data_IF_358537969246
#
_entry.id   IF_358537969246
#
_cell.length_a   1.000
_cell.length_b   1.000
_cell.length_c   1.000
_cell.angle_alpha   90.00
_cell.angle_beta   90.00
_cell.angle_gamma   90.00
#
_symmetry.space_group_name_H-M   'P 1'
#
loop_
_entity.id
_entity.type
_entity.pdbx_description
1 polymer ?
#
# COMPACT_ATOMS: atom_id res chain seq x y z
N UNK A 1 -3.95 -5.11 2.70
CA UNK A 1 -5.10 -4.41 2.98
C UNK A 1 -6.53 -6.03 2.84
N UNK A 2 -7.46 -5.63 3.30
CA UNK A 2 -8.19 -6.71 3.03
C UNK A 2 -8.99 -7.09 1.50
N UNK A 3 -9.79 -7.94 1.38
CA UNK A 3 -9.42 -8.15 -0.11
C UNK A 3 -10.99 -7.62 -0.64
N UNK A 4 -11.63 -7.48 0.40
CA UNK A 4 -13.12 -6.62 -0.38
C UNK A 4 -12.73 -5.02 -0.26
N UNK A 5 -11.93 -4.38 0.14
CA UNK A 5 -11.36 -3.33 0.18
C UNK A 5 -10.48 -3.26 -1.04
N UNK A 6 -9.33 -4.22 -1.53
CA UNK A 6 -8.89 -4.34 -2.37
C UNK A 6 -9.82 -4.59 -3.79
N UNK A 7 -10.56 -4.65 -4.05
CA UNK A 7 -11.29 -5.49 -4.94
C UNK A 7 -11.99 -3.60 -5.31
N UNK A 8 -12.52 -2.67 -4.14
CA UNK A 8 -12.80 -1.31 -4.53
C UNK A 8 -12.01 -0.76 -4.85
N UNK A 9 -11.17 -0.64 -4.05
CA UNK A 9 -10.05 0.14 -4.69
C UNK A 9 -9.19 0.22 -6.03
N UNK A 10 -8.75 -1.04 -6.44
CA UNK A 10 -8.89 -1.60 -8.13
C UNK A 10 -9.96 -1.05 -9.04
N UNK A 11 -11.18 -0.41 -8.70
CA UNK A 11 -11.78 -0.26 -9.62
C UNK A 11 -12.35 1.01 -9.13
N UNK A 12 -11.68 1.89 -8.67
CA UNK A 12 -12.13 2.98 -8.60
C UNK A 12 -10.38 3.88 -9.06
N UNK A 13 -9.14 3.22 -8.73
CA UNK A 13 -8.66 3.91 -9.04
C UNK A 13 -8.15 4.28 -10.42
N UNK A 14 -7.61 5.53 -10.82
CA UNK A 14 -7.55 5.61 -12.70
C UNK A 14 -6.22 5.46 -12.82
N UNK A 15 -5.16 4.69 -12.12
CA UNK A 15 -4.00 4.21 -12.30
C UNK A 15 -3.57 3.12 -11.53
N UNK A 16 -2.89 1.88 -11.53
CA UNK A 16 -3.09 1.11 -10.66
C UNK A 16 -1.44 0.42 -11.51
N UNK A 17 -0.50 0.23 -10.34
CA UNK A 17 0.83 0.10 -10.44
C UNK A 17 0.80 -2.11 -10.26
N UNK A 18 2.09 -2.63 -10.21
CA UNK A 18 1.71 -3.66 -9.47
C UNK A 18 0.93 -3.92 -8.44
N UNK A 19 -0.12 -5.26 -8.50
CA UNK A 19 -0.93 -5.65 -6.81
C UNK A 19 -0.62 -7.06 -6.91
N UNK A 20 -0.14 -7.12 -5.69
CA UNK A 20 0.00 -9.03 -5.00
C UNK A 20 -0.92 -9.43 -4.53
N UNK A 21 -1.68 -10.72 -4.39
CA UNK A 21 -2.73 -10.76 -3.48
C UNK A 21 -2.61 -12.45 -2.96
N UNK A 22 -3.06 -12.65 -1.42
CA UNK A 22 -2.91 -14.12 -1.55
C UNK A 22 -4.58 -14.03 -1.21
N UNK A 23 -4.90 -14.96 0.03
CA UNK A 23 -6.08 -15.20 0.60
C UNK A 23 -7.19 -14.46 1.00
N UNK A 24 -6.09 -13.57 2.18
CA UNK A 24 -6.45 -13.09 2.91
C UNK A 24 -6.12 -11.29 2.76
N UNK A 25 -5.03 -11.09 1.52
CA UNK A 25 -4.97 -9.74 1.62
C UNK A 25 -4.25 -9.13 0.53
N UNK A 26 -4.28 -8.14 0.32
CA UNK A 26 -3.78 -7.47 -1.37
C UNK A 26 -2.56 -6.45 -0.60
N UNK A 27 -2.02 -6.38 -1.61
CA UNK A 27 -0.38 -5.26 -1.52
C UNK A 27 -0.70 -4.58 -2.95
N UNK A 28 -0.28 -3.34 -2.86
CA UNK A 28 0.38 -2.35 -3.69
C UNK A 28 1.62 -1.79 -4.04
N UNK A 29 2.16 -2.03 -4.60
CA UNK A 29 3.46 -1.74 -4.73
C UNK A 29 3.29 -0.02 -5.26
N UNK A 30 4.62 0.00 -4.25
CA UNK A 30 4.07 1.92 -4.01
C UNK A 30 5.83 2.55 -3.64
N UNK A 31 6.42 3.65 -4.55
CA UNK A 31 7.20 4.23 -4.15
C UNK A 31 7.59 3.96 -2.88
N UNK A 32 9.24 4.31 -2.66
CA UNK A 32 9.91 4.23 -0.95
C UNK A 32 9.19 5.05 -0.29
N UNK A 33 8.78 5.49 0.59
CA UNK A 33 8.37 6.72 2.12
C UNK A 33 7.12 7.04 1.56
N UNK A 34 6.04 6.22 0.66
CA UNK A 34 4.60 6.27 0.43
C UNK A 34 3.93 6.20 1.93
N UNK A 35 4.59 6.31 3.30
CA UNK A 35 3.87 6.20 4.36
C UNK A 35 3.81 7.31 5.37
N UNK A 36 5.32 7.91 4.72
CA UNK A 36 5.36 9.42 5.22
C UNK A 36 4.45 10.35 4.87
N UNK A 37 4.42 11.39 6.31
CA UNK A 37 2.97 12.30 6.84
C UNK A 37 1.38 11.88 6.49
N UNK A 38 1.18 10.42 6.48
CA UNK A 38 0.20 9.88 6.20
C UNK A 38 -0.76 9.52 7.02
N UNK A 39 -1.67 9.27 7.59
CA UNK A 39 -2.13 8.47 8.81
C UNK A 39 -2.97 6.93 7.62
N UNK A 40 -2.02 6.36 7.19
CA UNK A 40 -2.91 4.92 6.56
C UNK A 40 -3.74 3.93 7.67
N UNK A 41 -5.42 3.65 7.19
CA UNK A 41 -6.01 3.40 7.88
C UNK A 41 -5.31 1.98 8.68
N UNK A 42 -6.20 1.68 9.56
CA UNK A 42 -5.22 0.40 10.89
C UNK A 42 -5.46 -1.09 10.07
N UNK A 43 -6.17 -1.21 8.85
CA UNK A 43 -6.17 -2.17 7.90
C UNK A 43 -5.54 -2.77 7.22
N UNK A 44 -3.97 -1.42 7.20
CA UNK A 44 -3.60 -1.58 6.02
C UNK A 44 -2.00 -1.58 7.10
N UNK A 45 -1.11 -2.07 6.26
CA UNK A 45 0.20 -1.97 6.64
C UNK A 45 1.31 -1.79 5.87
N UNK A 46 2.62 -0.86 5.95
CA UNK A 46 3.50 -0.56 5.21
C UNK A 46 4.53 -1.19 5.31
N UNK A 47 4.83 -2.21 4.20
CA UNK A 47 5.86 -3.75 4.30
C UNK A 47 7.31 -3.15 4.10
N UNK A 48 7.79 -2.06 4.95
CA UNK A 48 8.98 -1.52 4.45
C UNK A 48 10.39 -2.52 3.69
N UNK A 49 11.00 -2.70 2.94
CA UNK A 49 11.76 -3.72 2.35
C UNK A 49 11.05 -5.23 2.14
N UNK A 50 10.20 -5.29 1.70
CA UNK A 50 9.73 -6.34 1.15
C UNK A 50 10.25 -7.07 -0.39
N UNK A 51 11.19 -8.03 -0.24
CA UNK A 51 11.86 -8.56 -1.20
C UNK A 51 11.07 -9.89 -1.43
N UNK A 52 10.86 -9.95 -2.92
CA UNK A 52 10.10 -11.03 -3.69
C UNK A 52 10.83 -12.28 -3.49
N UNK A 53 11.03 -13.30 -2.88
CA UNK A 53 12.09 -14.17 -3.02
C UNK A 53 11.54 -15.28 -4.09
N UNK A 54 12.92 -15.37 -4.67
CA UNK A 54 12.68 -16.71 -5.91
C UNK A 54 12.01 -17.64 -6.02
N UNK A 55 10.71 -18.50 -6.31
CA UNK A 55 10.08 -18.96 -6.24
C UNK A 55 10.38 -20.34 -6.49
N UNK A 56 11.74 -20.42 -6.51
CA UNK A 56 11.94 -22.18 -6.51
C UNK A 56 12.39 -22.72 -5.50
N UNK A 57 12.45 -22.62 -4.13
CA UNK A 57 12.48 -23.18 -2.94
C UNK A 57 11.02 -23.60 -2.53
N UNK A 58 10.80 -25.25 -1.90
CA UNK A 58 10.18 -25.64 -1.85
C UNK A 58 9.72 -25.38 -0.07
N UNK A 59 8.66 -24.41 0.20
CA UNK A 59 8.29 -23.29 1.12
C UNK A 59 7.31 -24.74 2.12
N UNK A 60 7.57 -25.36 2.61
CA UNK A 60 6.89 -26.41 3.62
C UNK A 60 6.18 -25.56 4.56
N UNK A 61 4.91 -25.20 4.06
CA UNK A 61 3.84 -24.10 5.16
C UNK A 61 2.93 -23.35 4.44
N UNK A 62 1.64 -23.86 4.28
CA UNK A 62 0.40 -23.70 4.18
C UNK A 62 0.14 -22.30 3.50
N UNK A 63 1.40 -20.94 3.95
CA UNK A 63 1.42 -19.98 3.50
C UNK A 63 1.44 -19.33 1.70
N UNK A 64 0.26 -19.67 0.98
CA UNK A 64 0.41 -19.59 -0.37
C UNK A 64 0.80 -17.95 -0.57
N UNK A 65 1.97 -17.77 -0.80
CA UNK A 65 2.80 -16.90 -0.95
C UNK A 65 2.05 -15.76 -1.99
N UNK A 66 2.08 -14.49 -1.97
CA UNK A 66 1.48 -13.15 -2.51
C UNK A 66 1.58 -13.31 -3.72
N UNK A 67 0.44 -14.02 -5.29
CA UNK A 67 0.73 -13.43 -6.50
C UNK A 67 0.05 -12.27 -7.00
N UNK A 68 1.35 -12.35 -8.27
CA UNK A 68 0.63 -10.86 -8.99
C UNK A 68 -0.23 -11.12 -9.50
N UNK A 69 -1.27 -10.14 -9.19
CA UNK A 69 -2.83 -10.02 -9.77
C UNK A 69 -3.17 -9.17 -11.00
N UNK A 70 -2.32 -8.26 -10.81
CA UNK A 70 -1.98 -6.82 -11.80
C UNK A 70 -0.94 -6.55 -11.93
N UNK A 71 -0.46 -6.29 -13.16
CA UNK A 71 0.27 -5.34 -13.91
C UNK A 71 0.58 -4.40 -14.54
N UNK A 72 0.82 -3.23 -14.48
CA UNK A 72 0.66 -2.11 -15.06
C UNK A 72 0.95 -2.28 -17.00
N UNK A 73 0.01 -1.84 -17.54
CA UNK A 73 0.26 -1.39 -19.13
C UNK A 73 1.45 -0.80 -19.45
N UNK A 74 2.22 0.34 -18.72
CA UNK A 74 3.32 1.76 -18.41
C UNK A 74 4.36 0.60 -17.86
N UNK A 75 5.69 1.64 -18.24
CA UNK A 75 6.95 1.06 -17.28
C UNK A 75 6.85 1.23 -15.89
N UNK A 76 5.95 1.57 -14.98
CA UNK A 76 6.09 1.93 -13.49
C UNK A 76 5.79 1.36 -12.75
N UNK A 77 5.98 0.31 -12.31
CA UNK A 77 5.68 -0.95 -11.44
C UNK A 77 4.53 -0.27 -10.17
N UNK A 78 4.67 1.50 -9.78
CA UNK A 78 3.88 1.96 -8.75
C UNK A 78 2.82 2.28 -9.00
N UNK A 79 1.82 2.00 -7.72
CA UNK A 79 0.92 2.53 -7.93
C UNK A 79 0.50 3.87 -7.33
N UNK A 80 -0.07 5.15 -7.79
CA UNK A 80 0.09 6.82 -7.04
C UNK A 80 -0.14 6.41 -5.83
N UNK A 81 0.49 7.01 -5.10
CA UNK A 81 0.14 6.84 -3.42
C UNK A 81 -0.68 7.48 -2.52
N UNK A 82 -0.54 8.35 -3.33
CA UNK A 82 -1.66 9.81 -3.08
C UNK A 82 -2.96 9.27 -3.26
N UNK A 83 -3.26 8.89 -4.30
CA UNK A 83 -4.86 8.21 -4.89
C UNK A 83 -5.08 6.89 -4.45
N UNK A 84 -4.13 5.99 -4.33
CA UNK A 84 -4.59 5.02 -3.62
C UNK A 84 -4.77 5.51 -1.98
N UNK A 85 -3.75 6.44 -0.94
CA UNK A 85 -4.40 7.12 0.22
C UNK A 85 -5.83 7.06 0.61
N UNK A 86 -6.26 8.25 -0.60
CA UNK A 86 -7.75 8.71 -0.51
C UNK A 86 -8.74 8.22 -0.58
N UNK A 87 -8.29 7.01 -1.90
CA UNK A 87 -9.47 5.77 -2.32
C UNK A 87 -9.34 4.72 -0.97
N UNK A 88 -8.41 4.77 -0.49
CA UNK A 88 -8.36 3.65 0.85
C UNK A 88 -9.23 3.82 1.71
N UNK A 89 -8.97 5.54 1.93
CA UNK A 89 -9.55 5.71 3.35
C UNK A 89 -10.92 6.25 2.85
N UNK A 90 -11.42 6.81 1.79
CA UNK A 90 -13.03 7.15 1.18
C UNK A 90 -13.48 5.62 1.37
N UNK A 91 -13.05 4.41 0.62
CA UNK A 91 -14.06 3.11 0.74
C UNK A 91 -13.88 2.74 2.17
N UNK A 92 -13.62 2.90 2.96
CA UNK A 92 -13.40 2.83 4.43
C UNK A 92 -14.21 3.75 5.28
N UNK A 93 -14.67 4.78 4.73
CA UNK A 93 -15.50 5.75 5.54
C UNK A 93 -14.78 6.57 6.65
N UNK A 94 -13.06 6.33 6.48
CA UNK A 94 -12.34 7.30 6.84
C UNK A 94 -11.93 8.64 6.47
N UNK A 95 -12.04 9.44 7.70
CA UNK A 95 -11.40 11.02 6.77
C UNK A 95 -9.84 11.06 6.90
N UNK A 96 -9.31 11.10 5.61
CA UNK A 96 -8.02 11.54 5.63
C UNK A 96 -7.48 12.05 6.13
N UNK A 97 -6.27 11.89 7.14
CA UNK A 97 -4.98 12.31 7.77
C UNK A 97 -3.58 12.93 7.72
N UNK A 98 -2.62 13.94 7.53
CA UNK A 98 -1.40 14.18 7.68
C UNK A 98 -1.55 13.54 8.79
N UNK A 99 -0.16 13.32 9.46
CA UNK A 99 1.02 13.18 10.33
C UNK A 99 1.58 14.36 10.42
N UNK A 100 1.09 15.80 11.14
CA UNK A 100 1.66 16.64 11.42
C UNK A 100 3.61 15.41 11.87
N UNK A 101 4.14 15.61 10.31
CA UNK A 101 5.77 15.61 10.63
C UNK A 101 6.11 16.96 11.96
N UNK A 102 7.10 16.15 12.39
CA UNK A 102 7.39 17.22 13.51
C UNK A 102 8.11 18.81 13.19
N UNK A 103 6.67 19.34 13.76
CA UNK A 103 6.76 21.14 13.05
C UNK A 103 7.31 21.88 14.37
N UNK A 104 8.17 20.87 15.57
CA UNK A 104 9.07 21.86 16.08
C UNK A 104 9.88 21.84 15.24
N UNK A 105 10.04 23.13 14.13
CA UNK A 105 11.21 24.06 14.63
C UNK A 105 12.13 24.08 15.24
N UNK A 106 13.22 24.29 15.82
CA UNK A 106 14.05 24.31 17.10
C UNK A 106 13.47 25.88 17.68
N UNK A 107 13.49 25.61 19.19
CA UNK A 107 12.25 26.83 19.74
C UNK A 107 13.06 28.26 19.49
N UNK A 108 12.23 29.07 19.29
CA UNK A 108 12.72 30.01 18.65
C UNK A 108 13.48 30.52 20.25
N UNK A 109 14.74 31.26 20.29
CA UNK A 109 15.07 31.58 21.29
C UNK A 109 14.61 33.33 21.72
N UNK A 110 13.95 33.74 22.78
CA UNK A 110 13.51 35.13 23.18
C UNK A 110 14.79 36.03 23.15
#
# INVERSE_FOLDING_TARGET
MPTDIGRRVMKCLPRIGCVFADDQRWWWIVPSGSNIDVAWPLFTSYAVGARMTDLSGEYSGRSRLPRLIHHPQDDSPYTPPIPLYFMTCHIAGIQPRWSPGDASGPPQAI
#
